data_IF_161465509140
#
_entry.id   IF_161465509140
#
_cell.length_a   1.000
_cell.length_b   1.000
_cell.length_c   1.000
_cell.angle_alpha   90.00
_cell.angle_beta   90.00
_cell.angle_gamma   90.00
#
_symmetry.space_group_name_H-M   'P 1'
#
loop_
_entity.id
_entity.type
_entity.pdbx_description
1 polymer ?
#
# COMPACT_ATOMS: atom_id res chain seq x y z
N UNK A 1 -10.51 -7.76 5.98
CA UNK A 1 -10.99 -8.72 6.80
C UNK A 1 -10.22 -8.72 8.10
N UNK A 2 -8.98 -9.98 7.89
CA UNK A 2 -8.20 -10.05 8.75
C UNK A 2 -7.73 -8.76 9.74
N UNK A 3 -7.20 -7.76 9.14
CA UNK A 3 -6.88 -6.48 9.94
C UNK A 3 -7.79 -5.95 10.93
N UNK A 4 -9.29 -5.92 11.14
CA UNK A 4 -10.12 -5.72 11.31
C UNK A 4 -10.69 -6.91 12.54
N UNK A 5 -9.96 -8.01 12.41
CA UNK A 5 -10.59 -8.63 13.34
C UNK A 5 -9.56 -9.11 14.49
N UNK A 6 -8.58 -8.39 13.71
CA UNK A 6 -6.83 -9.18 14.89
C UNK A 6 -7.22 -9.33 16.12
N UNK A 7 -7.86 -8.37 16.73
CA UNK A 7 -8.25 -7.94 18.42
C UNK A 7 -9.09 -9.34 18.68
N UNK A 8 -9.63 -9.83 18.02
CA UNK A 8 -11.25 -10.86 17.99
C UNK A 8 -10.87 -11.98 17.24
N UNK A 9 -9.75 -12.84 18.06
CA UNK A 9 -9.16 -14.11 17.81
C UNK A 9 -10.84 -15.32 17.35
N UNK A 10 -11.95 -14.95 17.58
CA UNK A 10 -12.83 -16.02 17.08
C UNK A 10 -13.45 -15.55 15.46
N UNK A 11 -13.75 -14.24 15.21
CA UNK A 11 -13.92 -13.64 14.26
C UNK A 11 -12.91 -14.00 13.25
N UNK A 12 -11.59 -13.90 13.74
CA UNK A 12 -10.36 -14.00 13.23
C UNK A 12 -10.48 -15.17 12.50
N UNK A 13 -10.52 -16.36 13.11
CA UNK A 13 -10.19 -17.42 13.15
C UNK A 13 -11.66 -18.24 11.81
N UNK A 14 -12.67 -17.13 12.18
CA UNK A 14 -13.71 -17.70 11.30
C UNK A 14 -13.24 -16.89 9.79
N UNK A 15 -12.67 -15.74 9.46
CA UNK A 15 -12.06 -15.28 7.99
C UNK A 15 -10.54 -15.78 7.57
N UNK A 16 -9.79 -16.72 8.35
CA UNK A 16 -9.10 -17.24 8.43
C UNK A 16 -9.65 -18.42 7.30
N UNK A 17 -10.98 -19.54 8.16
CA UNK A 17 -11.27 -20.55 7.18
C UNK A 17 -12.17 -20.24 6.06
N UNK A 18 -12.98 -18.69 6.49
CA UNK A 18 -13.57 -18.38 5.09
C UNK A 18 -12.58 -18.12 3.56
N UNK A 19 -11.30 -17.35 3.85
CA UNK A 19 -9.99 -17.50 3.05
C UNK A 19 -9.66 -18.69 2.33
N UNK A 20 -9.06 -19.41 3.77
CA UNK A 20 -8.89 -20.72 3.12
C UNK A 20 -9.83 -21.45 2.35
N UNK A 21 -10.85 -21.66 2.27
CA UNK A 21 -11.91 -22.29 1.23
C UNK A 21 -11.90 -21.77 -0.20
N UNK A 22 -11.89 -20.16 -0.34
CA UNK A 22 -11.71 -19.37 -1.35
C UNK A 22 -10.26 -19.65 -2.03
N UNK A 23 -9.67 -19.43 -1.27
CA UNK A 23 -8.00 -20.32 -2.14
C UNK A 23 -7.63 -21.16 -2.10
N UNK A 24 -8.58 -22.66 -1.27
CA UNK A 24 -8.52 -24.02 -2.05
C UNK A 24 -9.10 -24.26 -2.75
N UNK A 25 -10.29 -23.31 -3.33
CA UNK A 25 -11.29 -23.44 -4.80
C UNK A 25 -10.56 -23.30 -5.90
N UNK A 26 -9.39 -22.13 -6.09
CA UNK A 26 -8.33 -21.70 -6.75
C UNK A 26 -7.35 -22.38 -6.99
N UNK A 27 -7.01 -23.40 -5.93
CA UNK A 27 -5.48 -24.52 -5.81
C UNK A 27 -6.51 -25.84 -6.90
N UNK A 28 -8.15 -25.82 -6.54
CA UNK A 28 -8.12 -27.08 -7.36
C UNK A 28 -8.85 -26.73 -8.58
N UNK A 29 -9.17 -26.05 -9.23
CA UNK A 29 -9.41 -25.03 -10.43
C UNK A 29 -8.12 -25.10 -11.34
N UNK A 30 -6.88 -25.17 -10.28
CA UNK A 30 -5.49 -24.99 -11.11
C UNK A 30 -5.38 -25.19 -13.28
N UNK A 31 -6.24 -26.06 -13.28
CA UNK A 31 -6.16 -26.92 -14.58
C UNK A 31 -6.65 -26.01 -15.81
N UNK A 32 -7.84 -24.85 -15.11
CA UNK A 32 -8.53 -24.33 -15.58
C UNK A 32 -8.24 -22.45 -15.63
N UNK A 33 -7.16 -22.16 -14.74
CA UNK A 33 -6.69 -21.05 -14.25
C UNK A 33 -5.41 -21.11 -15.33
N UNK A 34 -5.46 -19.90 -16.29
CA UNK A 34 -4.32 -19.32 -17.15
C UNK A 34 -3.67 -18.04 -16.17
N UNK A 35 -4.48 -17.95 -15.35
CA UNK A 35 -3.08 -16.75 -14.62
C UNK A 35 -4.10 -16.43 -13.71
N UNK A 36 -3.48 -15.96 -12.11
CA UNK A 36 -4.31 -15.97 -11.07
C UNK A 36 -3.51 -14.54 -10.51
N UNK A 37 -3.90 -13.03 -10.39
CA UNK A 37 -3.23 -12.17 -9.69
C UNK A 37 -3.79 -11.92 -8.10
N UNK A 38 -3.34 -11.59 -7.07
CA UNK A 38 -3.92 -11.65 -6.01
C UNK A 38 -3.25 -10.24 -5.43
N UNK A 39 -4.07 -9.06 -5.27
CA UNK A 39 -3.85 -7.86 -4.57
C UNK A 39 -4.06 -7.54 -3.13
N UNK A 40 -3.50 -6.92 -2.45
CA UNK A 40 -3.49 -6.44 -0.69
C UNK A 40 -3.07 -5.86 -0.27
N UNK A 41 -3.45 -5.17 1.15
CA UNK A 41 -3.15 -4.16 1.51
C UNK A 41 -1.80 -4.32 2.38
N UNK A 42 -2.31 -5.65 2.67
CA UNK A 42 -1.10 -6.23 3.58
C UNK A 42 -0.54 -7.70 3.58
N UNK A 43 0.77 -7.92 3.44
CA UNK A 43 1.06 -9.18 3.60
C UNK A 43 1.21 -10.19 4.76
N UNK A 44 -0.36 -10.86 4.89
CA UNK A 44 -0.81 -11.38 5.16
C UNK A 44 -0.93 -12.91 5.12
N UNK A 45 0.66 -13.17 5.19
CA UNK A 45 0.88 -14.83 4.62
C UNK A 45 0.74 -15.54 6.60
N UNK A 46 -0.49 -15.56 6.99
CA UNK A 46 -0.82 -16.65 7.84
C UNK A 46 -0.43 -17.75 7.48
N UNK A 47 0.88 -18.21 7.61
CA UNK A 47 1.42 -19.82 7.26
C UNK A 47 0.21 -20.90 7.05
N UNK A 48 -0.79 -20.57 7.78
CA UNK A 48 -2.04 -21.94 8.24
C UNK A 48 -3.09 -21.63 6.87
N UNK A 49 -3.45 -20.44 6.53
CA UNK A 49 -4.51 -19.66 5.49
C UNK A 49 -3.71 -19.97 4.08
N UNK A 50 -2.34 -20.14 3.66
CA UNK A 50 -1.85 -20.47 3.07
C UNK A 50 -1.06 -22.00 2.88
N UNK A 51 -1.03 -23.01 3.46
CA UNK A 51 -0.62 -24.01 3.69
C UNK A 51 -1.01 -24.59 2.24
N UNK A 52 -2.56 -24.19 1.94
CA UNK A 52 -2.74 -24.63 0.57
C UNK A 52 -2.62 -24.37 -0.59
N UNK A 53 -2.07 -23.00 -0.79
CA UNK A 53 -1.93 -22.34 -1.89
C UNK A 53 -0.47 -21.78 -1.54
N UNK A 54 0.58 -22.53 -1.22
CA UNK A 54 2.02 -23.08 -1.58
C UNK A 54 2.75 -22.31 -2.46
N UNK A 55 2.45 -22.17 -4.20
CA UNK A 55 2.73 -21.72 -5.62
C UNK A 55 2.26 -20.22 -5.73
N UNK A 56 2.25 -19.34 -4.83
CA UNK A 56 1.94 -17.85 -4.68
C UNK A 56 3.93 -17.43 -5.14
N UNK A 57 4.18 -17.05 -6.43
CA UNK A 57 4.95 -16.04 -6.66
C UNK A 57 4.87 -14.73 -6.11
N UNK A 58 5.45 -14.30 -5.00
CA UNK A 58 5.63 -13.08 -3.97
C UNK A 58 6.56 -11.99 -5.10
N UNK A 59 5.39 -10.85 -6.00
CA UNK A 59 6.38 -10.02 -6.51
C UNK A 59 6.16 -8.89 -6.33
N UNK A 60 6.03 -8.33 -5.08
CA UNK A 60 5.63 -7.11 -4.11
C UNK A 60 6.91 -6.43 -4.16
N UNK A 61 8.17 -6.46 -4.04
CA UNK A 61 9.11 -6.08 -4.10
C UNK A 61 9.92 -6.49 -5.26
N UNK A 62 9.98 -6.85 -5.99
CA UNK A 62 10.64 -7.55 -7.22
C UNK A 62 10.78 -6.61 -8.36
N UNK A 63 12.01 -6.11 -8.48
CA UNK A 63 12.66 -4.79 -9.59
C UNK A 63 12.12 -4.83 -11.00
N UNK A 64 11.58 -5.96 -11.30
CA UNK A 64 10.71 -6.13 -12.90
C UNK A 64 8.93 -5.24 -12.63
N UNK A 65 8.48 -5.31 -11.04
CA UNK A 65 7.16 -4.97 -11.04
C UNK A 65 7.34 -3.89 -10.35
N UNK A 66 8.33 -3.11 -10.13
CA UNK A 66 8.67 -2.04 -9.00
C UNK A 66 7.75 -1.26 -9.24
N UNK A 67 6.84 -0.77 -10.40
CA UNK A 67 6.78 0.35 -11.21
C UNK A 67 4.77 0.29 -11.21
N UNK A 68 4.58 -1.50 -11.16
CA UNK A 68 3.07 -1.81 -11.62
C UNK A 68 2.28 -0.90 -10.60
N UNK A 69 2.19 -0.21 -9.63
CA UNK A 69 1.39 0.01 -8.24
C UNK A 69 1.70 1.44 -7.83
N UNK A 70 1.24 2.65 -9.02
CA UNK A 70 1.12 3.70 -9.25
C UNK A 70 1.45 4.74 -10.10
N UNK A 71 1.54 5.69 -10.45
CA UNK A 71 2.11 6.72 -11.66
C UNK A 71 3.66 6.80 -11.18
N UNK A 72 4.50 6.81 -12.61
CA UNK A 72 5.78 7.20 -12.66
C UNK A 72 5.82 8.36 -13.32
N UNK A 73 6.83 9.29 -13.29
CA UNK A 73 7.04 10.66 -13.42
C UNK A 73 6.87 10.77 -14.86
N UNK A 74 7.48 10.29 -15.31
CA UNK A 74 7.09 9.82 -17.17
C UNK A 74 5.98 10.14 -17.18
N UNK A 75 4.74 8.77 -17.12
CA UNK A 75 4.02 8.85 -16.72
C UNK A 75 3.05 10.12 -16.64
N UNK A 76 3.30 10.34 -15.34
CA UNK A 76 2.25 11.33 -15.09
C UNK A 76 2.13 12.98 -16.22
N UNK A 77 3.55 13.50 -16.53
CA UNK A 77 4.12 14.10 -17.82
C UNK A 77 3.50 14.06 -18.97
N UNK A 78 3.62 12.40 -19.53
CA UNK A 78 2.88 12.26 -20.70
C UNK A 78 1.75 11.89 -20.61
N UNK A 79 0.90 11.73 -20.01
CA UNK A 79 -0.51 10.95 -19.85
C UNK A 79 -1.30 12.52 -18.98
N UNK A 80 -0.94 13.14 -18.21
CA UNK A 80 -1.57 14.50 -17.52
C UNK A 80 -1.01 15.32 -18.07
N UNK A 81 -0.23 15.44 -19.28
CA UNK A 81 0.14 16.91 -19.56
C UNK A 81 -1.11 17.98 -19.13
N UNK A 82 -2.15 17.84 -19.69
CA UNK A 82 -3.19 19.03 -19.95
C UNK A 82 -3.77 19.34 -19.07
N UNK A 83 -3.85 18.29 -18.14
CA UNK A 83 -4.18 18.29 -16.49
C UNK A 83 -3.52 19.29 -15.80
N UNK A 84 -1.70 18.66 -16.21
CA UNK A 84 -0.43 20.20 -14.85
C UNK A 84 -0.42 21.15 -16.22
N UNK A 85 -0.97 21.53 -17.13
CA UNK A 85 -1.18 22.68 -17.79
C UNK A 85 -1.82 23.36 -17.35
N UNK A 86 -3.24 23.14 -17.08
CA UNK A 86 -4.20 23.41 -16.42
C UNK A 86 -4.55 24.17 -15.12
N UNK A 87 -3.58 23.32 -14.27
CA UNK A 87 -3.43 23.50 -12.71
C UNK A 87 -2.34 24.45 -12.49
N UNK A 88 -0.89 24.51 -13.69
CA UNK A 88 -0.02 25.53 -13.49
C UNK A 88 -0.75 26.92 -14.11
N UNK A 89 -1.71 27.27 -15.02
CA UNK A 89 -2.06 28.44 -15.44
C UNK A 89 -3.10 28.61 -14.54
N UNK A 90 -3.91 27.80 -13.24
CA UNK A 90 -4.89 27.90 -12.62
C UNK A 90 -4.23 28.82 -11.39
N UNK A 91 -3.16 28.28 -10.78
CA UNK A 91 -2.26 28.96 -9.57
C UNK A 91 -1.06 30.33 -10.05
N UNK A 92 -1.10 30.43 -11.42
CA UNK A 92 -0.35 31.27 -12.35
C UNK A 92 1.28 30.88 -11.59
N UNK A 93 1.71 29.80 -11.96
CA UNK A 93 3.16 28.95 -11.54
C UNK A 93 3.61 27.97 -13.25
N UNK A 94 4.64 27.59 -12.94
CA UNK A 94 5.29 27.17 -14.50
C UNK A 94 4.81 25.46 -14.48
N UNK A 95 4.76 25.17 -15.37
CA UNK A 95 4.33 23.81 -15.42
C UNK A 95 5.55 22.66 -14.77
N UNK A 96 6.74 23.29 -14.68
CA UNK A 96 8.25 22.69 -14.40
C UNK A 96 7.90 23.00 -12.37
N UNK A 97 7.54 23.71 -12.04
CA UNK A 97 6.99 24.22 -10.48
C UNK A 97 6.25 23.30 -10.21
N UNK A 98 4.76 23.01 -11.30
CA UNK A 98 3.24 22.18 -10.53
C UNK A 98 4.01 20.94 -10.76
N UNK A 99 4.98 20.32 -11.28
CA UNK A 99 5.73 18.96 -11.56
C UNK A 99 6.21 18.89 -10.14
N UNK A 100 7.44 20.09 -9.81
CA UNK A 100 7.66 20.04 -8.76
C UNK A 100 6.83 19.53 -7.30
N UNK A 101 5.78 20.11 -7.39
CA UNK A 101 4.85 20.22 -6.42
C UNK A 101 4.29 18.79 -6.37
N UNK A 102 4.00 18.81 -7.56
CA UNK A 102 2.87 17.18 -7.53
C UNK A 102 3.95 16.38 -6.93
N UNK A 103 5.85 16.31 -7.15
CA UNK A 103 6.42 15.24 -6.97
C UNK A 103 6.86 15.16 -5.17
N UNK A 104 6.54 16.68 -4.54
CA UNK A 104 6.25 16.83 -3.07
C UNK A 104 5.52 16.33 -2.04
N UNK A 105 4.36 16.52 -2.97
CA UNK A 105 3.07 16.10 -2.36
C UNK A 105 2.59 14.91 -2.13
N UNK A 106 2.81 14.27 -3.63
CA UNK A 106 1.86 12.86 -4.04
C UNK A 106 3.07 11.65 -4.21
N UNK A 107 4.48 12.16 -4.53
CA UNK A 107 5.25 11.46 -4.75
C UNK A 107 5.75 10.52 -3.35
N UNK A 108 6.61 9.01 -3.67
CA UNK A 108 7.35 8.63 -1.85
C UNK A 108 7.27 7.30 -2.41
N UNK A 109 6.69 6.44 -2.93
CA UNK A 109 6.36 5.29 -2.80
C UNK A 109 7.78 4.10 -4.03
N UNK A 110 8.25 3.36 -2.84
CA UNK A 110 9.20 2.80 -3.61
C UNK A 110 9.05 1.19 -3.65
N UNK A 111 8.95 0.41 -4.54
CA UNK A 111 8.32 -0.82 -4.30
C UNK A 111 9.63 -1.81 -4.76
N UNK A 112 10.98 -1.14 -4.83
CA UNK A 112 11.75 -1.70 -4.94
C UNK A 112 13.28 -0.77 -4.91
N UNK A 113 14.10 -1.01 -3.78
CA UNK A 113 15.07 -0.45 -3.49
C UNK A 113 15.92 0.74 -4.19
N UNK A 114 16.11 -0.18 -5.69
CA UNK A 114 16.18 1.02 -6.75
C UNK A 114 15.08 0.97 -7.74
N UNK A 115 14.35 1.21 -7.40
CA UNK A 115 12.76 1.50 -8.20
C UNK A 115 13.23 2.70 -8.31
N UNK A 116 11.66 2.87 -9.20
CA UNK A 116 11.34 4.75 -9.63
C UNK A 116 10.85 4.96 -8.48
N UNK A 117 10.49 6.05 -8.35
CA UNK A 117 9.70 6.82 -7.21
C UNK A 117 8.41 7.01 -7.51
N UNK A 118 7.53 6.27 -6.85
CA UNK A 118 5.89 6.12 -7.89
C UNK A 118 5.02 7.36 -6.83
N UNK A 119 4.02 7.71 -7.73
CA UNK A 119 3.13 8.89 -7.54
C UNK A 119 2.25 8.24 -7.01
N UNK A 120 1.72 8.27 -5.69
CA UNK A 120 -0.28 7.76 -5.27
C UNK A 120 -1.24 8.35 -6.44
N UNK A 121 -1.77 6.86 -7.25
CA UNK A 121 -2.72 7.73 -7.76
C UNK A 121 -3.86 8.41 -7.67
N UNK A 122 -4.92 7.92 -6.27
CA UNK A 122 -5.78 8.37 -5.69
C UNK A 122 -5.32 9.75 -6.12
N UNK A 123 -4.01 10.51 -4.77
CA UNK A 123 -4.16 12.04 -4.32
C UNK A 123 -3.65 12.68 -5.88
N UNK A 124 -3.14 11.93 -6.78
CA UNK A 124 -3.11 12.76 -8.48
C UNK A 124 -4.39 12.82 -8.84
N UNK A 125 -5.16 12.26 -8.81
CA UNK A 125 -6.42 11.94 -9.85
C UNK A 125 -7.28 12.83 -9.47
N UNK A 126 -7.83 12.83 -7.96
CA UNK A 126 -8.03 13.90 -7.11
C UNK A 126 -7.75 15.51 -7.12
N UNK A 127 -6.39 15.51 -7.11
CA UNK A 127 -5.68 17.09 -7.23
C UNK A 127 -6.20 17.39 -8.71
N UNK A 128 -6.21 16.42 -9.92
CA UNK A 128 -6.16 17.17 -11.20
C UNK A 128 -7.84 17.32 -11.11
N UNK A 129 -8.66 16.56 -10.77
CA UNK A 129 -10.22 16.85 -10.60
C UNK A 129 -10.96 18.18 -10.30
N UNK A 130 -10.22 18.27 -8.87
CA UNK A 130 -10.40 19.38 -8.17
C UNK A 130 -10.02 20.87 -8.76
N UNK A 131 -8.26 20.60 -9.80
CA UNK A 131 -7.62 21.27 -9.92
C UNK A 131 -6.81 22.00 -9.16
N UNK A 132 -7.00 21.37 -7.72
CA UNK A 132 -6.15 22.19 -6.23
C UNK A 132 -5.33 21.27 -5.91
N UNK A 133 -4.27 21.69 -5.33
CA UNK A 133 -3.56 20.57 -4.39
C UNK A 133 -3.99 20.85 -3.09
N UNK A 134 -4.00 19.48 -1.95
CA UNK A 134 -4.71 18.64 -0.86
C UNK A 134 -4.24 17.74 -0.45
N UNK A 135 -4.37 17.16 0.96
CA UNK A 135 -3.99 16.37 1.64
C UNK A 135 -4.95 15.00 1.08
N UNK A 136 -5.11 14.66 -0.10
CA UNK A 136 -5.77 13.75 -0.41
C UNK A 136 -5.55 12.29 0.10
N UNK A 137 -4.11 11.83 -0.01
CA UNK A 137 -3.57 10.78 0.67
C UNK A 137 -4.09 10.65 2.39
N UNK A 138 -4.91 11.75 2.97
CA UNK A 138 -5.28 11.43 4.15
C UNK A 138 -6.72 11.24 4.47
N UNK A 139 -7.15 11.70 3.39
CA UNK A 139 -9.27 11.15 3.12
C UNK A 139 -9.43 9.66 3.03
N UNK A 140 -8.38 8.75 3.08
CA UNK A 140 -8.40 7.20 2.39
C UNK A 140 -8.02 7.10 3.98
N UNK A 141 -9.10 7.18 4.74
CA UNK A 141 -9.38 6.01 5.77
C UNK A 141 -8.27 6.00 7.13
N UNK A 142 -8.48 6.87 8.19
CA UNK A 142 -7.47 6.69 9.37
C UNK A 142 -7.74 5.15 9.71
N UNK A 143 -6.50 4.34 10.04
CA UNK A 143 -6.61 2.76 10.28
C UNK A 143 -6.87 2.95 11.67
N UNK A 144 -8.36 3.32 12.17
CA UNK A 144 -8.69 3.14 13.38
C UNK A 144 -7.97 1.62 14.16
N UNK A 145 -7.60 0.32 13.44
CA UNK A 145 -7.00 -0.36 14.04
C UNK A 145 -5.40 -0.30 14.35
N UNK A 146 -4.85 0.33 13.32
CA UNK A 146 -3.10 1.05 14.05
C UNK A 146 -3.73 1.66 15.13
N UNK A 147 -3.98 2.71 15.39
CA UNK A 147 -4.79 3.56 16.31
C UNK A 147 -4.49 2.69 17.78
N UNK A 148 -5.68 1.74 18.11
CA UNK A 148 -6.07 0.79 18.63
C UNK A 148 -4.66 -0.11 18.87
N UNK A 149 -3.76 -0.74 17.96
CA UNK A 149 -2.98 -1.47 18.04
C UNK A 149 -1.59 -0.58 19.15
N UNK A 150 -1.25 0.41 18.62
CA UNK A 150 -0.43 1.95 19.12
C UNK A 150 -1.39 2.30 20.88
N UNK A 151 -2.27 2.03 21.17
CA UNK A 151 -3.00 2.44 22.03
C UNK A 151 -2.52 0.95 23.61
N UNK A 152 -2.57 -0.20 22.73
CA UNK A 152 -2.19 -1.23 23.28
C UNK A 152 -1.25 -1.56 23.73
N UNK A 153 -0.19 -0.89 22.75
CA UNK A 153 1.16 -1.23 22.58
C UNK A 153 2.10 -0.39 23.86
N UNK A 154 3.10 -0.54 24.34
CA UNK A 154 4.28 0.46 25.57
C UNK A 154 4.97 0.83 24.12
N UNK A 155 4.59 1.30 23.27
CA UNK A 155 5.34 1.75 21.97
C UNK A 155 5.13 3.34 21.78
N UNK A 156 6.51 3.79 22.27
CA UNK A 156 6.73 5.58 22.53
C UNK A 156 6.88 5.39 20.75
N UNK A 157 5.59 6.57 20.56
CA UNK A 157 5.06 7.14 19.73
C UNK A 157 5.87 7.80 19.10
N UNK A 158 6.77 8.58 19.91
CA UNK A 158 7.94 9.79 20.09
C UNK A 158 8.60 9.87 18.31
N UNK A 159 9.37 8.46 18.59
CA UNK A 159 10.31 7.93 17.98
C UNK A 159 9.35 7.75 16.36
N UNK A 160 8.38 8.00 16.18
CA UNK A 160 7.87 7.80 14.86
C UNK A 160 7.51 9.17 14.60
N UNK A 161 7.86 10.08 14.92
CA UNK A 161 7.46 11.79 14.75
C UNK A 161 9.33 11.92 13.40
N UNK A 162 10.23 11.94 13.67
CA UNK A 162 11.43 12.00 13.36
C UNK A 162 11.80 10.90 12.21
N UNK A 163 10.72 10.00 11.29
CA UNK A 163 11.16 8.53 11.03
C UNK A 163 11.72 8.03 11.43
N UNK A 164 11.03 6.35 11.29
CA UNK A 164 12.42 5.41 12.17
C UNK A 164 12.88 4.62 10.85
N UNK A 165 14.16 3.90 11.30
CA UNK A 165 14.41 3.18 10.07
C UNK A 165 14.69 1.99 10.70
N UNK A 166 14.14 0.88 9.75
CA UNK A 166 13.88 -0.02 10.19
C UNK A 166 14.35 -1.38 8.97
N UNK A 167 15.28 -2.42 9.49
CA UNK A 167 15.82 -3.77 8.36
C UNK A 167 14.15 -4.18 7.60
N UNK A 168 14.40 -4.38 6.46
CA UNK A 168 13.77 -5.22 5.78
C UNK A 168 13.54 -6.33 5.93
N UNK A 169 14.05 -6.88 7.09
CA UNK A 169 13.26 -8.08 7.94
C UNK A 169 12.58 -7.88 8.82
N UNK A 170 12.25 -6.56 9.26
CA UNK A 170 10.80 -5.98 10.02
C UNK A 170 9.85 -5.67 9.59
N UNK A 171 9.78 -6.03 8.07
CA UNK A 171 8.44 -5.65 7.41
C UNK A 171 8.37 -7.33 6.62
N UNK A 172 9.30 -8.23 6.98
CA UNK A 172 9.25 -9.26 6.96
C UNK A 172 8.58 -10.64 8.01
N UNK A 173 8.45 -9.68 9.00
CA UNK A 173 7.86 -10.56 10.30
C UNK A 173 6.30 -10.52 10.25
N UNK A 174 6.01 -11.83 10.22
CA UNK A 174 4.37 -12.18 9.93
C UNK A 174 3.97 -12.44 11.32
N UNK A 175 4.15 -11.95 12.17
CA UNK A 175 3.29 -11.53 13.03
C UNK A 175 3.06 -10.37 13.42
N UNK A 176 1.54 -10.07 13.42
CA UNK A 176 1.38 -9.07 14.06
C UNK A 176 1.04 -9.09 15.71
N UNK A 177 2.34 -9.34 16.88
CA UNK A 177 2.64 -9.29 17.72
C UNK A 177 1.95 -7.54 18.41
N UNK A 178 1.46 -7.62 19.69
CA UNK A 178 0.63 -6.49 19.76
C UNK A 178 2.01 -5.26 20.27
N UNK A 179 2.81 -6.11 20.66
CA UNK A 179 3.99 -5.44 21.27
C UNK A 179 4.96 -4.69 20.39
N UNK A 180 4.98 -4.53 18.78
CA UNK A 180 5.23 -4.42 17.52
C UNK A 180 4.47 -3.65 17.05
N UNK A 181 4.19 -2.72 16.38
CA UNK A 181 3.63 -1.69 15.57
C UNK A 181 4.27 -1.78 14.15
N UNK A 182 5.53 -2.08 14.18
CA UNK A 182 6.09 -1.38 12.89
C UNK A 182 6.30 -1.72 11.70
N UNK A 183 5.76 -3.56 11.76
CA UNK A 183 5.48 -4.08 10.77
C UNK A 183 4.21 -4.25 9.84
N UNK A 184 3.42 -3.43 10.66
CA UNK A 184 1.93 -2.61 10.40
C UNK A 184 1.21 -1.38 9.99
N UNK A 185 2.84 -0.61 9.90
CA UNK A 185 2.61 0.73 9.62
C UNK A 185 3.64 0.53 8.13
#
# INVERSE_FOLDING_TARGET
PLLQAVLDENLLDEYRKILKAFYGVLKSADRYLRFVFLTGVTKFAQVSVFSDLNQLNDISMKSPYAALCGITKEELVKTFLPELERLAKRRGISLQEVIDLMERQYDGYHFHPEGVGMFNPFSVLNAFDAEEMGYYWFQTGTPTYLVDLLKQSDYDIRLLIDGVEVLASAFSEYRAETNNPLPMI
#
